data_IF_873176051359
#
_entry.id   IF_873176051359
#
_cell.length_a   1.000
_cell.length_b   1.000
_cell.length_c   1.000
_cell.angle_alpha   90.00
_cell.angle_beta   90.00
_cell.angle_gamma   90.00
#
_symmetry.space_group_name_H-M   'P 1'
#
loop_
_entity.id
_entity.type
_entity.pdbx_description
1 polymer ?
#
# COMPACT_ATOMS: atom_id res chain seq x y z
N UNK A 1 -14.50 -1.12 -4.99
CA UNK A 1 -13.87 0.12 -4.64
C UNK A 1 -15.06 0.81 -4.12
N UNK A 2 -16.52 1.36 -3.90
CA UNK A 2 -17.15 2.17 -3.53
C UNK A 2 -17.47 1.71 -1.85
N UNK A 3 -17.73 0.43 -2.34
CA UNK A 3 -17.60 0.03 -0.65
C UNK A 3 -16.92 -0.17 0.64
N UNK A 4 -15.86 -0.64 0.01
CA UNK A 4 -14.30 -0.26 0.73
C UNK A 4 -14.00 1.02 1.22
N UNK A 5 -14.50 1.93 0.33
CA UNK A 5 -14.43 3.39 0.47
C UNK A 5 -15.34 3.80 1.84
N UNK A 6 -16.18 3.33 1.68
CA UNK A 6 -17.26 3.48 3.22
C UNK A 6 -17.55 3.12 4.41
N UNK A 7 -16.61 1.28 4.18
CA UNK A 7 -16.66 0.70 5.67
C UNK A 7 -15.07 0.94 5.72
N UNK A 8 -14.70 1.05 7.73
CA UNK A 8 -14.08 1.12 8.51
C UNK A 8 -12.97 0.51 8.02
N UNK A 9 -11.26 1.05 8.08
CA UNK A 9 -10.48 0.40 7.71
C UNK A 9 -9.91 -1.17 7.97
N UNK A 10 -10.20 -1.47 9.51
CA UNK A 10 -10.30 -2.62 10.22
C UNK A 10 -11.12 -3.39 9.19
N UNK A 11 -12.43 -2.99 8.70
CA UNK A 11 -13.55 -4.31 8.14
C UNK A 11 -13.01 -4.64 6.49
N UNK A 12 -12.60 -3.02 5.93
CA UNK A 12 -12.05 -3.46 4.51
C UNK A 12 -10.44 -3.90 4.74
N UNK A 13 -9.74 -3.42 5.59
CA UNK A 13 -8.18 -4.29 5.68
C UNK A 13 -9.05 -5.87 6.21
N UNK A 14 -9.85 -6.66 6.94
CA UNK A 14 -10.30 -7.59 6.82
C UNK A 14 -11.14 -8.58 5.20
N UNK A 15 -11.53 -7.31 4.68
CA UNK A 15 -11.88 -8.16 3.30
C UNK A 15 -10.86 -8.72 2.93
N UNK A 16 -10.18 -7.61 2.26
CA UNK A 16 -8.81 -7.46 1.62
C UNK A 16 -7.77 -8.75 1.87
N UNK A 17 -7.63 -9.05 3.37
CA UNK A 17 -7.28 -10.33 3.73
C UNK A 17 -7.39 -11.24 3.12
N UNK A 18 -8.79 -11.32 2.34
CA UNK A 18 -9.23 -12.46 2.19
C UNK A 18 -9.04 -12.74 0.53
N UNK A 19 -9.08 -11.37 0.30
CA UNK A 19 -9.34 -11.17 -1.35
C UNK A 19 -7.70 -11.60 -1.88
N UNK A 20 -7.80 -12.08 -3.52
CA UNK A 20 -6.45 -12.47 -3.69
C UNK A 20 -5.95 -10.88 -4.18
N UNK A 21 -4.11 -10.76 -4.40
CA UNK A 21 -3.39 -9.71 -4.26
C UNK A 21 -3.38 -8.89 -5.23
N UNK A 22 -3.61 -9.77 -6.80
CA UNK A 22 -3.99 -9.05 -8.13
C UNK A 22 -4.81 -8.36 -7.57
N UNK A 23 -6.21 -8.51 -7.39
CA UNK A 23 -7.45 -8.23 -7.34
C UNK A 23 -7.64 -7.21 -6.50
N UNK A 24 -7.08 -6.88 -4.72
CA UNK A 24 -6.54 -6.11 -4.04
C UNK A 24 -5.76 -5.11 -4.95
N UNK A 25 -4.40 -4.79 -5.60
CA UNK A 25 -4.04 -4.09 -6.27
C UNK A 25 -4.91 -3.37 -7.01
N UNK A 26 -5.76 -4.04 -7.65
CA UNK A 26 -7.22 -3.05 -8.27
C UNK A 26 -7.97 -2.47 -7.78
N UNK A 27 -8.47 -3.66 -6.63
CA UNK A 27 -8.95 -2.16 -5.96
C UNK A 27 -8.65 -1.23 -5.16
N UNK A 28 -7.47 -1.25 -4.93
CA UNK A 28 -6.67 -0.18 -4.04
C UNK A 28 -6.52 0.98 -5.39
N UNK A 29 -6.25 0.81 -6.46
CA UNK A 29 -6.41 2.27 -7.33
C UNK A 29 -7.64 3.03 -7.65
N UNK A 30 -8.39 2.47 -7.60
CA UNK A 30 -10.07 3.04 -6.77
C UNK A 30 -10.20 3.87 -5.75
N UNK A 31 -9.38 3.57 -4.97
CA UNK A 31 -9.76 3.72 -3.29
C UNK A 31 -8.93 5.51 -3.79
N UNK A 32 -9.21 6.42 -2.27
CA UNK A 32 -8.45 7.79 -2.31
C UNK A 32 -7.24 6.87 -1.26
N UNK A 33 -5.97 7.76 -1.93
CA UNK A 33 -4.52 6.96 -1.32
C UNK A 33 -4.79 7.51 0.18
N UNK A 34 -5.38 8.18 0.94
CA UNK A 34 -5.35 8.15 2.40
C UNK A 34 -5.98 7.03 2.86
N UNK A 35 -6.98 6.66 1.99
CA UNK A 35 -7.79 5.45 2.44
C UNK A 35 -7.15 4.24 2.11
N UNK A 36 -6.28 3.87 0.96
CA UNK A 36 -5.57 2.70 0.62
C UNK A 36 -4.44 2.57 1.34
N UNK A 37 -4.01 3.78 1.92
CA UNK A 37 -2.90 3.60 3.00
C UNK A 37 -2.88 2.98 4.64
N UNK A 38 -4.47 3.26 5.32
CA UNK A 38 -5.24 3.34 6.06
C UNK A 38 -5.51 1.99 6.03
N UNK A 39 -6.32 1.44 4.96
CA UNK A 39 -6.32 -0.04 4.88
C UNK A 39 -4.88 -1.55 4.94
N UNK A 40 -4.04 -0.32 4.14
CA UNK A 40 -2.47 -1.23 4.03
C UNK A 40 -2.11 -1.26 5.27
N UNK A 41 -1.63 -0.33 6.27
CA UNK A 41 -1.71 -0.26 7.22
C UNK A 41 -2.27 -1.16 8.51
N UNK A 42 -3.51 -1.82 8.08
CA UNK A 42 -4.51 -2.81 9.15
C UNK A 42 -4.07 -4.22 8.56
N UNK A 43 -3.87 -3.98 7.56
CA UNK A 43 -3.44 -5.53 6.62
C UNK A 43 -2.13 -6.22 7.11
N UNK A 44 -2.14 -7.37 7.23
CA UNK A 44 -0.84 -8.48 7.95
C UNK A 44 0.39 -7.83 6.88
N UNK A 45 1.38 -8.35 7.86
CA UNK A 45 2.68 -7.08 7.31
C UNK A 45 2.34 -8.06 5.89
N UNK A 46 2.82 -9.89 5.98
CA UNK A 46 3.21 -10.46 4.37
C UNK A 46 2.49 -10.51 3.86
N UNK A 47 1.24 -9.83 4.09
CA UNK A 47 0.16 -10.00 2.83
C UNK A 47 0.46 -8.12 2.33
N UNK A 48 0.52 -7.45 2.81
CA UNK A 48 0.95 -6.07 2.57
C UNK A 48 2.08 -5.70 2.22
N UNK A 49 3.13 -6.61 2.04
CA UNK A 49 4.57 -6.24 1.41
C UNK A 49 4.25 -7.56 -0.01
N UNK A 50 3.78 -8.27 -0.08
CA UNK A 50 3.09 -8.46 -1.52
C UNK A 50 2.43 -7.73 -2.48
N UNK A 51 1.56 -7.17 -1.36
CA UNK A 51 0.57 -6.12 -2.36
C UNK A 51 1.16 -5.15 -2.71
N UNK A 52 2.03 -4.43 -1.42
CA UNK A 52 3.03 -3.20 -2.56
C UNK A 52 4.25 -3.95 -3.45
N UNK A 53 4.88 -5.04 -3.35
CA UNK A 53 5.31 -5.37 -3.89
C UNK A 53 5.04 -5.44 -5.37
N UNK A 54 3.69 -6.17 -5.45
CA UNK A 54 2.91 -5.62 -7.12
C UNK A 54 2.19 -4.76 -7.78
N UNK A 55 2.06 -3.68 -6.68
CA UNK A 55 1.44 -2.39 -6.70
C UNK A 55 3.03 -2.03 -7.14
N UNK A 56 3.77 -1.84 -7.04
CA UNK A 56 5.25 -1.24 -7.51
C UNK A 56 5.63 -2.04 -8.95
N UNK A 57 5.49 -3.20 -9.16
CA UNK A 57 5.47 -3.80 -10.51
C UNK A 57 4.63 -3.34 -11.64
N UNK A 58 3.20 -2.67 -10.77
CA UNK A 58 2.28 -2.35 -12.03
C UNK A 58 1.90 -1.24 -12.12
N UNK A 59 2.46 -0.19 -11.16
CA UNK A 59 2.50 1.12 -10.97
C UNK A 59 3.74 2.11 -9.66
N UNK A 60 5.00 2.32 -10.07
CA UNK A 60 5.96 2.73 -8.67
C UNK A 60 4.90 3.50 -8.28
N UNK A 61 4.61 4.65 -9.15
CA UNK A 61 4.35 5.59 -8.89
C UNK A 61 2.99 5.78 -7.69
N UNK A 62 1.92 5.26 -8.13
CA UNK A 62 0.71 5.12 -7.25
C UNK A 62 1.60 3.92 -6.28
N UNK A 63 2.36 3.26 -6.13
CA UNK A 63 2.88 2.39 -4.91
C UNK A 63 3.48 3.28 -4.23
N UNK A 64 4.62 3.75 -4.60
CA UNK A 64 5.01 5.19 -3.81
C UNK A 64 3.85 6.27 -3.12
N UNK A 65 2.59 6.91 -3.51
CA UNK A 65 1.95 7.68 -3.02
C UNK A 65 1.25 7.34 -1.72
N UNK A 66 1.19 5.86 -2.00
CA UNK A 66 0.30 5.13 -1.02
C UNK A 66 1.40 4.33 0.02
N UNK A 67 2.43 4.44 0.07
CA UNK A 67 3.51 3.57 0.96
C UNK A 67 4.34 5.04 1.96
N UNK A 68 3.99 6.44 0.91
CA UNK A 68 4.60 7.48 1.99
C UNK A 68 2.92 7.79 2.74
N UNK A 69 1.89 7.71 2.55
CA UNK A 69 0.91 8.04 3.21
C UNK A 69 1.12 6.74 4.15
N UNK A 70 1.12 6.07 4.05
CA UNK A 70 1.43 4.49 5.39
C UNK A 70 2.29 4.76 6.19
N UNK A 71 3.84 5.42 5.81
CA UNK A 71 4.39 6.33 6.77
C UNK A 71 4.46 7.17 7.60
N UNK A 72 3.35 8.14 6.61
CA UNK A 72 2.91 9.18 7.42
C UNK A 72 1.71 9.07 8.68
N UNK A 73 0.77 7.58 8.61
CA UNK A 73 -0.04 6.73 9.60
C UNK A 73 0.31 6.23 10.32
N UNK A 74 1.45 5.56 10.02
CA UNK A 74 2.13 4.79 11.45
C UNK A 74 4.04 4.09 10.31
N UNK A 75 4.44 4.90 10.58
CA UNK A 75 6.34 4.45 9.93
C UNK A 75 6.80 3.08 10.54
N UNK A 76 6.56 2.66 11.71
CA UNK A 76 6.88 1.50 11.93
C UNK A 76 6.53 0.15 11.50
N UNK A 77 4.92 0.48 11.23
CA UNK A 77 4.41 -0.41 10.10
C UNK A 77 4.78 -0.87 8.97
N UNK A 78 5.12 0.51 8.73
CA UNK A 78 5.41 0.95 7.10
C UNK A 78 6.89 0.09 6.92
N UNK A 79 7.98 0.19 7.74
CA UNK A 79 9.09 -0.24 7.68
C UNK A 79 8.94 -1.67 7.72
N UNK A 80 8.10 -2.32 8.75
CA UNK A 80 7.96 -3.71 8.84
C UNK A 80 7.64 -4.49 6.91
N UNK A 81 6.56 -3.42 6.83
CA UNK A 81 6.20 -4.52 5.28
C UNK A 81 7.34 -3.93 4.26
N UNK A 82 8.21 -2.75 4.40
CA UNK A 82 9.07 -2.49 3.28
C UNK A 82 10.34 -3.69 4.14
N UNK A 83 10.86 -4.19 5.04
CA UNK A 83 11.64 -5.51 5.23
C UNK A 83 11.29 -6.47 4.93
N UNK A 84 9.85 -7.08 4.86
CA UNK A 84 9.21 -7.99 3.51
C UNK A 84 9.06 -8.01 2.90
N UNK A 85 9.95 -6.80 1.64
CA UNK A 85 9.40 -6.24 0.51
C UNK A 85 11.17 -6.80 -0.24
N UNK A 86 11.44 -7.24 -1.60
CA UNK A 86 12.44 -7.09 -2.17
C UNK A 86 13.31 -5.94 -1.90
N UNK A 87 14.35 -6.13 -1.57
CA UNK A 87 15.43 -4.51 -1.63
C UNK A 87 15.13 -3.67 -2.70
N UNK A 88 15.31 -4.70 -4.22
CA UNK A 88 15.66 -3.48 -5.48
C UNK A 88 13.79 -2.87 -5.39
N UNK A 89 13.10 -3.55 -5.18
CA UNK A 89 11.58 -2.96 -4.94
C UNK A 89 11.43 -1.74 -3.92
N UNK A 90 11.59 -2.03 -2.62
CA UNK A 90 12.04 -0.89 -1.64
C UNK A 90 12.98 0.29 -1.86
N UNK A 91 13.92 0.07 -2.94
CA UNK A 91 14.91 0.89 -2.97
C UNK A 91 14.18 1.91 -4.14
N UNK A 92 13.40 1.35 -5.41
CA UNK A 92 12.60 1.95 -6.78
C UNK A 92 11.63 2.58 -5.76
N UNK A 93 10.90 2.20 -4.65
CA UNK A 93 9.91 3.28 -3.80
C UNK A 93 10.26 3.85 -3.37
N UNK A 94 11.40 3.97 -2.88
CA UNK A 94 11.93 5.60 -1.86
C UNK A 94 12.49 6.77 -2.66
N UNK A 95 13.19 5.62 -4.00
CA UNK A 95 13.38 6.87 -4.75
C UNK A 95 12.06 7.45 -5.61
N UNK A 96 10.85 6.83 -5.48
CA UNK A 96 10.07 7.81 -6.08
C UNK A 96 9.12 8.58 -5.15
N UNK A 97 9.43 7.86 -4.40
CA UNK A 97 8.94 8.69 -3.08
C UNK A 97 10.05 10.17 -3.02
N UNK A 98 11.20 10.24 -2.88
CA UNK A 98 11.68 11.16 -3.08
C UNK A 98 11.97 12.48 -4.60
N UNK A 99 11.28 11.39 -5.72
CA UNK A 99 10.84 12.35 -6.81
C UNK A 99 9.48 13.20 -6.51
N UNK A 100 8.64 12.59 -5.83
CA UNK A 100 6.98 13.24 -5.77
C UNK A 100 7.37 14.22 -5.14
N UNK A 101 8.17 15.13 -4.39
CA UNK A 101 8.51 15.78 -3.99
C UNK A 101 9.37 16.71 -4.11
N UNK A 102 9.84 16.59 -5.63
CA UNK A 102 10.59 17.59 -6.40
C UNK A 102 9.82 18.65 -7.06
N UNK A 103 8.52 18.65 -7.13
CA UNK A 103 7.55 19.33 -7.85
C UNK A 103 6.03 19.60 -7.06
#
# INVERSE_FOLDING_TARGET
AAILEEVSNKKAARILQLTDTARVVELLKHLTVSKAANVMVEIDVEKASKIVEKMAEADVKSAARILEEMASINLTRTAEVLEKTQTMTTAKLILEIANLQRY
#
